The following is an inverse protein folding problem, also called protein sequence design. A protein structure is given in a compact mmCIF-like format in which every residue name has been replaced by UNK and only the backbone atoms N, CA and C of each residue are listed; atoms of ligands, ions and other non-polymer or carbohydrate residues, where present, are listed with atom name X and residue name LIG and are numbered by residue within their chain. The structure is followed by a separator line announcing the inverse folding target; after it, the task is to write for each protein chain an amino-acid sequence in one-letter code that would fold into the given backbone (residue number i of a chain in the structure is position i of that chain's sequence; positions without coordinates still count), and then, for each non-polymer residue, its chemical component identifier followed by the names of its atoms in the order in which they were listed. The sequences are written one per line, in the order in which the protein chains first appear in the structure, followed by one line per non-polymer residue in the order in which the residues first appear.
data_IF_222651128957
#
_entry.id   IF_222651128957
#
_cell.length_a   1.000
_cell.length_b   1.000
_cell.length_c   1.000
_cell.angle_alpha   90.00
_cell.angle_beta   90.00
_cell.angle_gamma   90.00
#
_symmetry.space_group_name_H-M   'P 1'
#
loop_
_entity.id
_entity.type
_entity.pdbx_description
1 polymer ?
#
# COMPACT_ATOMS: atom_id res chain seq x y z
N UNK A 1 -41.16 17.95 40.15
CA UNK A 1 -40.15 17.77 38.97
C UNK A 1 -39.38 18.32 38.98
N UNK A 2 -38.16 17.59 38.94
CA UNK A 2 -37.17 17.82 39.15
C UNK A 2 -36.36 18.93 38.10
N UNK A 3 -35.88 20.14 39.38
CA UNK A 3 -34.88 20.73 38.94
C UNK A 3 -33.22 20.01 38.43
N UNK A 4 -32.86 19.07 38.80
CA UNK A 4 -31.70 17.86 39.27
C UNK A 4 -32.24 17.75 37.52
N UNK A 5 -32.65 17.18 37.21
CA UNK A 5 -32.96 16.49 35.64
C UNK A 5 -32.55 17.53 34.60
N UNK A 6 -32.62 19.12 34.46
CA UNK A 6 -32.18 20.04 33.66
C UNK A 6 -30.18 20.36 33.86
N UNK A 7 -29.67 20.01 35.13
CA UNK A 7 -28.95 20.55 35.17
C UNK A 7 -27.45 19.18 34.11
N UNK A 8 -27.97 17.71 34.80
CA UNK A 8 -27.36 16.73 34.11
C UNK A 8 -27.32 16.92 32.31
N UNK A 9 -28.11 17.13 31.72
CA UNK A 9 -28.72 17.13 30.40
C UNK A 9 -28.16 18.08 29.94
N UNK A 10 -27.59 19.51 30.45
CA UNK A 10 -26.75 20.44 29.97
C UNK A 10 -25.53 19.88 30.25
N UNK A 11 -25.27 19.68 31.40
CA UNK A 11 -23.60 18.88 31.46
C UNK A 11 -22.93 17.74 30.53
N UNK A 12 -23.65 17.18 29.76
CA UNK A 12 -24.00 16.12 28.61
C UNK A 12 -23.47 16.56 27.29
N UNK A 13 -24.03 17.34 26.86
CA UNK A 13 -23.98 18.20 26.13
C UNK A 13 -22.92 19.02 25.80
N UNK A 14 -22.12 19.27 26.84
CA UNK A 14 -20.68 20.58 26.86
C UNK A 14 -19.63 19.34 26.67
N UNK A 15 -19.38 18.27 26.57
CA UNK A 15 -18.70 16.98 26.49
C UNK A 15 -18.40 16.66 25.31
N UNK A 16 -19.50 16.91 24.53
CA UNK A 16 -19.25 16.22 22.79
C UNK A 16 -18.50 17.12 21.88
N UNK A 17 -17.90 18.90 22.21
CA UNK A 17 -17.53 19.60 21.38
C UNK A 17 -15.82 19.65 21.27
N UNK A 18 -15.00 18.89 21.97
CA UNK A 18 -13.73 18.72 22.65
C UNK A 18 -12.80 17.44 22.08
N UNK A 19 -13.50 17.47 20.64
CA UNK A 19 -12.50 16.01 19.53
C UNK A 19 -12.26 16.61 18.17
N UNK A 20 -11.71 18.09 18.26
CA UNK A 20 -11.03 18.44 17.05
C UNK A 20 -9.56 17.70 17.09
N UNK A 21 -9.46 16.75 16.68
CA UNK A 21 -8.35 15.96 16.22
C UNK A 21 -7.39 17.21 15.56
N UNK A 22 -6.10 17.62 16.30
CA UNK A 22 -5.37 18.61 15.81
C UNK A 22 -4.74 17.27 15.02
N UNK A 23 -4.74 17.95 13.48
CA UNK A 23 -3.79 17.00 12.18
C UNK A 23 -2.42 17.67 13.32
N UNK A 24 -1.87 17.19 13.27
CA UNK A 24 -0.20 17.46 13.85
C UNK A 24 0.37 17.79 12.22
N UNK A 25 1.18 18.44 11.71
CA UNK A 25 2.11 18.51 10.60
C UNK A 25 2.95 17.40 10.44
N UNK A 26 2.89 16.86 11.17
CA UNK A 26 3.75 15.29 11.58
C UNK A 26 3.06 14.06 11.05
N UNK A 27 1.62 13.75 11.34
CA UNK A 27 0.83 13.36 10.74
C UNK A 27 1.47 12.84 9.00
N UNK A 28 0.82 14.07 7.94
CA UNK A 28 0.93 14.61 6.75
C UNK A 28 2.45 14.39 6.39
N UNK A 29 3.81 14.44 6.79
CA UNK A 29 4.85 14.76 6.52
C UNK A 29 5.11 12.90 6.78
N UNK A 30 4.45 12.59 7.72
CA UNK A 30 4.78 10.74 7.65
C UNK A 30 4.33 10.01 6.63
N UNK A 31 3.00 10.21 6.04
CA UNK A 31 2.55 9.99 5.00
C UNK A 31 3.39 9.63 3.64
N UNK A 32 3.39 11.23 3.43
CA UNK A 32 4.36 11.53 2.42
C UNK A 32 5.39 10.63 2.58
N UNK A 33 6.33 10.70 3.34
CA UNK A 33 7.41 9.89 3.42
C UNK A 33 7.29 8.13 2.94
N UNK A 34 6.17 7.64 3.44
CA UNK A 34 6.07 6.68 3.43
C UNK A 34 5.99 6.33 2.27
N UNK A 35 4.61 7.03 1.41
CA UNK A 35 4.21 7.28 0.15
C UNK A 35 5.54 7.55 -0.83
N UNK A 36 6.43 7.85 -0.46
CA UNK A 36 8.16 8.20 -1.38
C UNK A 36 8.59 6.63 -1.49
N UNK A 37 8.74 6.45 0.10
CA UNK A 37 9.27 4.53 -0.06
C UNK A 37 8.57 3.68 -0.70
N UNK A 38 7.33 3.36 -1.22
CA UNK A 38 6.14 2.62 -1.54
C UNK A 38 7.25 2.73 -2.38
N UNK A 39 6.68 4.01 -3.23
CA UNK A 39 7.16 3.97 -4.62
C UNK A 39 8.54 3.73 -5.24
N UNK A 40 9.62 4.11 -4.33
CA UNK A 40 11.03 3.80 -4.56
C UNK A 40 10.78 1.95 -4.41
N UNK A 41 10.44 0.75 -3.87
CA UNK A 41 9.95 -0.23 -3.73
C UNK A 41 9.29 -0.91 -4.37
N UNK A 42 8.03 0.04 -5.34
CA UNK A 42 7.51 -0.55 -7.05
C UNK A 42 8.67 -0.18 -8.12
N UNK A 43 9.49 0.76 -7.87
CA UNK A 43 10.40 1.10 -8.96
C UNK A 43 11.87 0.15 -8.72
N UNK A 44 12.38 -0.76 -7.25
CA UNK A 44 13.20 -1.40 -7.21
C UNK A 44 12.51 -2.67 -7.85
N UNK A 45 11.33 -3.47 -7.76
CA UNK A 45 11.04 -4.25 -7.67
C UNK A 45 11.19 -4.59 -9.46
N UNK A 46 10.38 -3.42 -10.00
CA UNK A 46 10.35 -3.27 -11.64
C UNK A 46 11.81 -4.19 -12.45
N UNK A 47 12.81 -2.79 -11.62
CA UNK A 47 14.29 -3.31 -12.15
C UNK A 47 14.90 -4.68 -11.60
N UNK A 48 13.92 -5.45 -10.83
CA UNK A 48 14.66 -6.78 -10.56
C UNK A 48 14.05 -8.06 -11.22
N UNK A 49 12.86 -7.34 -11.52
CA UNK A 49 12.11 -8.41 -12.63
C UNK A 49 12.54 -8.36 -13.64
N UNK A 50 13.30 -7.20 -14.41
CA UNK A 50 14.07 -7.02 -15.28
C UNK A 50 15.55 -7.70 -15.59
N UNK A 51 16.07 -7.39 -14.95
CA UNK A 51 17.43 -8.17 -14.52
C UNK A 51 17.35 -10.27 -14.47
N UNK A 52 16.03 -10.37 -13.61
CA UNK A 52 15.92 -11.64 -13.59
C UNK A 52 15.67 -12.55 -14.58
N UNK A 53 14.62 -11.24 -15.63
CA UNK A 53 14.25 -12.33 -16.92
C UNK A 53 15.36 -12.03 -18.17
N UNK A 54 16.13 -11.27 -17.90
CA UNK A 54 17.19 -11.12 -18.76
C UNK A 54 18.72 -12.01 -18.34
N UNK A 55 18.42 -12.95 -17.17
CA UNK A 55 19.44 -13.83 -16.69
C UNK A 55 18.89 -15.24 -17.19
N UNK A 56 17.80 -15.08 -16.89
CA UNK A 56 17.41 -16.79 -17.37
C UNK A 56 15.91 -17.09 -17.91
N UNK A 57 15.57 -16.19 -18.50
CA UNK A 57 14.11 -15.64 -19.77
C UNK A 57 14.12 -16.68 -20.35
N UNK A 58 15.13 -16.94 -21.06
CA UNK A 58 15.67 -17.63 -22.47
C UNK A 58 15.57 -19.57 -22.16
N UNK A 59 15.79 -19.92 -20.92
CA UNK A 59 15.31 -21.02 -20.04
C UNK A 59 14.18 -21.18 -19.50
N UNK A 60 13.45 -20.32 -19.04
CA UNK A 60 11.96 -20.05 -18.66
C UNK A 60 10.48 -20.69 -19.74
N UNK A 61 9.88 -21.49 -19.72
CA UNK A 61 8.85 -21.71 -20.69
C UNK A 61 8.20 -20.35 -20.64
N UNK A 62 7.32 -20.47 -22.04
CA UNK A 62 6.62 -19.19 -22.55
C UNK A 62 5.77 -19.01 -21.63
N UNK A 63 4.76 -19.94 -21.39
CA UNK A 63 3.67 -19.65 -20.39
C UNK A 63 3.74 -19.26 -19.35
N UNK A 64 5.07 -19.91 -18.39
CA UNK A 64 5.68 -19.36 -17.10
C UNK A 64 5.88 -17.32 -17.54
N UNK A 65 6.62 -17.15 -18.51
CA UNK A 65 6.89 -15.60 -18.80
C UNK A 65 5.96 -14.98 -19.11
N UNK A 66 4.76 -15.80 -19.98
CA UNK A 66 2.88 -14.72 -19.76
C UNK A 66 2.84 -14.75 -19.16
N UNK A 67 2.38 -15.72 -17.55
CA UNK A 67 2.48 -15.70 -16.53
C UNK A 67 2.70 -14.56 -15.97
N UNK A 68 3.93 -14.16 -15.58
CA UNK A 68 4.90 -13.12 -15.30
C UNK A 68 4.74 -11.86 -15.80
N UNK A 69 4.22 -11.98 -17.37
CA UNK A 69 4.57 -10.43 -17.50
C UNK A 69 3.13 -9.81 -17.58
N UNK A 70 1.98 -10.85 -17.15
CA UNK A 70 0.66 -10.02 -17.05
C UNK A 70 0.91 -9.93 -15.32
N UNK A 71 1.11 -10.42 -14.34
CA UNK A 71 1.76 -10.15 -13.05
C UNK A 71 2.12 -8.85 -13.12
N UNK A 72 3.47 -8.60 -13.71
CA UNK A 72 4.35 -7.32 -13.61
C UNK A 72 3.81 -6.13 -14.03
N UNK A 73 2.23 -5.95 -15.34
CA UNK A 73 1.49 -5.30 -15.74
C UNK A 73 0.32 -5.03 -14.40
N UNK A 74 -0.08 -5.88 -13.73
CA UNK A 74 -1.06 -5.95 -12.73
C UNK A 74 0.42 -5.40 -11.06
N UNK A 75 0.74 -5.77 -11.15
CA UNK A 75 1.93 -5.00 -9.75
C UNK A 75 2.12 -3.28 -10.34
N UNK A 76 2.14 -2.91 -11.40
CA UNK A 76 2.49 -2.00 -11.76
C UNK A 76 0.95 -0.93 -11.76
N UNK A 77 0.14 -1.44 -12.03
CA UNK A 77 -1.32 -0.83 -11.86
C UNK A 77 -1.72 -0.63 -10.76
N UNK A 78 -1.34 -1.61 -9.55
CA UNK A 78 -1.52 -1.47 -8.50
C UNK A 78 -0.49 -0.36 -7.59
N UNK A 79 0.70 -0.35 -8.16
CA UNK A 79 1.57 0.78 -7.84
C UNK A 79 1.13 1.89 -7.72
N UNK A 80 0.39 2.02 -9.28
CA UNK A 80 -0.05 3.77 -10.19
C UNK A 80 -1.16 4.15 -8.76
N UNK A 81 -2.34 3.16 -8.45
CA UNK A 81 -2.91 3.42 -7.85
C UNK A 81 -3.31 3.32 -6.10
N UNK A 82 -1.70 3.58 -6.12
CA UNK A 82 -1.69 3.47 -4.49
C UNK A 82 -1.84 1.99 -3.56
N UNK A 83 -1.93 1.31 -3.71
CA UNK A 83 -1.93 -0.10 -3.29
C UNK A 83 -0.36 -1.13 -3.21
N UNK A 84 -0.07 -0.25 -2.38
CA UNK A 84 1.53 -0.90 -2.30
C UNK A 84 1.48 -2.12 -1.99
N UNK A 85 1.11 -2.56 -1.00
CA UNK A 85 0.93 -4.22 -0.51
C UNK A 85 0.47 -4.73 -1.71
N UNK A 86 -0.46 -4.96 -1.97
CA UNK A 86 -0.98 -6.03 -3.21
C UNK A 86 0.56 -5.77 -4.65
N UNK A 87 0.68 -4.98 -4.48
CA UNK A 87 1.50 -4.79 -5.91
C UNK A 87 2.90 -5.30 -5.12
N UNK A 88 3.74 -5.31 -4.20
CA UNK A 88 4.49 -5.66 -3.41
C UNK A 88 4.17 -7.32 -3.54
N UNK A 89 3.00 -7.93 -3.01
CA UNK A 89 2.66 -8.96 -3.36
C UNK A 89 2.59 -9.73 -4.44
N UNK A 90 2.12 -9.14 -5.57
CA UNK A 90 2.17 -9.55 -6.92
C UNK A 90 3.57 -10.02 -7.38
N UNK A 91 4.45 -8.75 -7.12
CA UNK A 91 5.81 -9.06 -7.42
C UNK A 91 6.71 -9.99 -6.90
N UNK A 92 6.35 -10.05 -5.56
CA UNK A 92 7.04 -11.13 -5.06
C UNK A 92 7.00 -12.68 -5.68
N UNK A 93 5.46 -12.87 -6.34
CA UNK A 93 5.01 -14.19 -6.97
C UNK A 93 5.38 -14.40 -7.62
N UNK A 94 5.79 -13.05 -9.04
CA UNK A 94 6.41 -13.13 -10.28
C UNK A 94 7.83 -13.48 -10.20
N UNK A 95 8.30 -12.90 -8.93
CA UNK A 95 10.13 -13.65 -8.93
C UNK A 95 9.96 -14.96 -8.28
N UNK A 96 9.08 -15.23 -7.87
CA UNK A 96 8.81 -16.84 -7.03
C UNK A 96 8.54 -17.38 -8.30
N UNK A 97 7.77 -17.32 -9.08
CA UNK A 97 7.47 -18.07 -10.55
C UNK A 97 9.25 -17.77 -11.06
N UNK A 98 9.63 -17.07 -11.17
CA UNK A 98 10.70 -17.20 -12.18
C UNK A 98 12.45 -17.79 -11.82
N UNK A 99 12.10 -17.90 -10.24
CA UNK A 99 13.18 -18.85 -9.20
C UNK A 99 13.02 -20.02 -9.08
N UNK A 100 11.28 -20.64 -9.30
CA UNK A 100 11.23 -22.36 -8.55
C UNK A 100 11.71 -23.01 -10.06
N UNK A 101 12.30 -23.73 -9.64
CA UNK A 101 13.24 -24.62 -10.63
C UNK A 101 11.93 -26.17 -10.63
#
# INVERSE_FOLDING_TARGET
MNLLNRKTILSILAAIAATTATISPASAAQSASANAEARRACAARDLKLVVLLEDQGANTASQKLDGVFRDVIRARGACSEGRWADALSIYDKAEQSLTVR
#
